data_IF_603635608305
#
_entry.id   IF_603635608305
#
_cell.length_a   1.000
_cell.length_b   1.000
_cell.length_c   1.000
_cell.angle_alpha   90.00
_cell.angle_beta   90.00
_cell.angle_gamma   90.00
#
_symmetry.space_group_name_H-M   'P 1'
#
loop_
_entity.id
_entity.type
_entity.pdbx_description
1 polymer ?
#
# COMPACT_ATOMS: atom_id res chain seq x y z
N UNK A 1 6.94 72.07 -22.47
CA UNK A 1 8.36 71.50 -22.60
C UNK A 1 8.40 69.93 -22.46
N UNK A 2 8.92 68.80 -23.16
CA UNK A 2 9.13 67.57 -23.97
C UNK A 2 7.93 66.59 -23.08
N UNK A 3 7.84 66.39 -24.38
CA UNK A 3 6.53 65.07 -24.79
C UNK A 3 7.89 63.56 -24.66
N UNK A 4 7.86 63.07 -23.59
CA UNK A 4 8.20 62.04 -23.83
C UNK A 4 7.52 60.77 -24.04
N UNK A 5 8.14 60.24 -25.33
CA UNK A 5 7.47 59.43 -26.37
C UNK A 5 7.94 57.77 -25.72
N UNK A 6 6.82 57.14 -25.17
CA UNK A 6 7.17 55.85 -24.47
C UNK A 6 7.32 54.88 -25.36
N UNK A 7 8.32 54.38 -26.03
CA UNK A 7 8.44 53.36 -26.90
C UNK A 7 7.99 51.84 -26.56
N UNK A 8 6.65 51.41 -26.58
CA UNK A 8 6.45 49.72 -26.63
C UNK A 8 7.14 49.13 -27.19
N UNK A 9 8.57 48.38 -26.22
CA UNK A 9 9.14 47.08 -26.66
C UNK A 9 8.61 46.05 -26.57
N UNK A 10 7.71 45.60 -27.27
CA UNK A 10 7.02 43.85 -27.51
C UNK A 10 8.03 43.07 -27.52
N UNK A 11 8.22 42.78 -26.27
CA UNK A 11 9.20 41.28 -26.36
C UNK A 11 7.93 40.26 -26.33
N UNK A 12 8.10 39.88 -27.66
CA UNK A 12 7.69 38.75 -28.79
C UNK A 12 8.70 37.30 -27.60
N UNK A 13 8.19 36.73 -26.34
CA UNK A 13 8.56 36.08 -26.05
C UNK A 13 8.04 34.75 -27.15
N UNK A 14 8.86 34.19 -27.44
CA UNK A 14 8.59 32.85 -28.75
C UNK A 14 8.73 31.47 -27.56
N UNK A 15 7.57 31.63 -26.70
CA UNK A 15 7.14 30.14 -25.85
C UNK A 15 7.82 29.23 -26.88
N UNK A 16 8.77 28.52 -26.55
CA UNK A 16 9.22 27.04 -27.45
C UNK A 16 7.60 25.98 -26.51
N UNK A 17 6.47 26.24 -27.79
CA UNK A 17 5.82 24.89 -27.55
C UNK A 17 6.26 23.77 -28.19
N UNK A 18 6.96 22.87 -27.05
CA UNK A 18 7.60 21.47 -27.35
C UNK A 18 6.15 20.90 -27.65
N UNK A 19 5.81 21.03 -28.77
CA UNK A 19 4.90 19.79 -29.56
C UNK A 19 5.96 18.07 -28.86
N UNK A 20 5.82 17.89 -27.93
CA UNK A 20 6.24 16.10 -28.25
C UNK A 20 5.79 15.61 -29.12
N UNK A 21 6.46 15.14 -30.43
CA UNK A 21 6.38 14.42 -31.34
C UNK A 21 6.05 13.27 -30.72
N UNK A 22 5.09 13.21 -31.08
CA UNK A 22 4.39 11.35 -30.82
C UNK A 22 5.16 10.67 -31.43
N UNK A 23 6.11 10.48 -31.88
CA UNK A 23 6.47 9.78 -33.49
C UNK A 23 7.92 9.45 -32.97
N UNK A 24 8.03 8.47 -32.26
CA UNK A 24 9.19 7.50 -32.09
C UNK A 24 9.50 6.27 -30.64
N UNK A 25 7.93 6.50 -30.12
CA UNK A 25 8.00 5.38 -29.03
C UNK A 25 7.72 3.91 -30.26
N UNK A 26 8.68 3.20 -29.92
CA UNK A 26 8.74 1.78 -30.67
C UNK A 26 7.74 0.97 -29.84
N UNK A 27 6.60 0.60 -31.41
CA UNK A 27 5.37 -0.10 -30.05
C UNK A 27 6.43 -1.83 -29.33
N UNK A 28 6.38 -1.36 -28.31
CA UNK A 28 7.24 -2.26 -27.20
C UNK A 28 6.41 -4.14 -27.24
N UNK A 29 4.95 -3.15 -27.34
CA UNK A 29 3.90 -4.80 -27.81
C UNK A 29 2.88 -4.75 -28.46
N UNK A 30 2.28 -6.03 -29.21
CA UNK A 30 1.35 -5.90 -29.53
C UNK A 30 -0.06 -5.54 -28.53
N UNK A 31 0.17 -6.00 -27.18
CA UNK A 31 -0.82 -6.49 -26.17
C UNK A 31 -1.26 -4.84 -25.57
N UNK A 32 -0.42 -3.92 -25.46
CA UNK A 32 -0.38 -2.79 -24.78
C UNK A 32 0.73 -1.87 -25.64
N UNK A 33 0.13 -0.64 -25.61
CA UNK A 33 1.32 0.57 -26.71
C UNK A 33 0.44 1.88 -26.66
N UNK A 34 1.23 2.97 -26.53
CA UNK A 34 0.67 4.64 -26.34
C UNK A 34 -0.15 4.49 -27.30
N UNK A 35 -1.47 5.14 -27.37
CA UNK A 35 -1.63 5.70 -28.08
C UNK A 35 -2.34 6.92 -28.71
N UNK A 36 -2.54 7.54 -29.81
CA UNK A 36 -2.46 8.69 -30.32
C UNK A 36 -2.81 10.37 -28.98
N UNK A 37 -3.36 9.44 -28.17
CA UNK A 37 -3.77 10.90 -27.11
C UNK A 37 -3.13 10.85 -25.76
N UNK A 38 -1.66 10.36 -26.32
CA UNK A 38 -0.60 9.64 -24.96
C UNK A 38 -1.41 8.97 -23.68
N UNK A 39 -2.26 8.15 -24.02
CA UNK A 39 -2.83 7.13 -23.16
C UNK A 39 -2.57 5.72 -23.48
N UNK A 40 -2.16 4.56 -22.75
CA UNK A 40 -2.15 3.22 -23.18
C UNK A 40 -3.78 2.40 -23.81
N UNK A 41 -3.34 2.09 -25.03
CA UNK A 41 -4.40 1.44 -25.63
C UNK A 41 -4.48 -0.01 -25.05
N UNK A 42 -4.95 -1.01 -24.75
CA UNK A 42 -5.33 -2.57 -24.22
C UNK A 42 -6.09 -3.25 -24.95
N UNK A 43 -5.53 -4.30 -25.87
CA UNK A 43 -5.89 -4.83 -26.57
C UNK A 43 -6.41 -6.07 -25.97
N UNK A 44 -7.77 -6.39 -26.29
CA UNK A 44 -8.44 -7.89 -26.04
C UNK A 44 -7.46 -9.15 -26.55
N UNK A 45 -7.69 -10.17 -25.84
CA UNK A 45 -7.52 -11.32 -26.68
C UNK A 45 -9.42 -12.20 -26.94
N UNK A 46 -9.11 -13.28 -27.61
CA UNK A 46 -10.29 -13.78 -28.05
C UNK A 46 -11.69 -13.74 -27.11
N UNK A 47 -11.21 -14.21 -25.96
CA UNK A 47 -12.47 -14.09 -24.32
C UNK A 47 -12.48 -12.73 -23.86
N UNK A 48 -12.02 -11.80 -24.70
CA UNK A 48 -11.91 -10.16 -24.30
C UNK A 48 -11.10 -9.89 -22.77
N UNK A 49 -10.24 -10.41 -22.76
CA UNK A 49 -9.34 -10.53 -21.48
C UNK A 49 -8.37 -9.46 -21.82
N UNK A 50 -7.95 -8.66 -21.17
CA UNK A 50 -6.80 -7.19 -21.38
C UNK A 50 -5.77 -7.46 -19.83
N UNK A 51 -4.84 -7.36 -20.63
CA UNK A 51 -3.29 -6.86 -19.45
C UNK A 51 -4.10 -5.54 -18.64
N UNK A 52 -4.58 -6.01 -17.55
CA UNK A 52 -4.97 -4.85 -16.07
C UNK A 52 -4.42 -3.66 -16.34
N UNK A 53 -5.50 -2.19 -16.63
CA UNK A 53 -4.85 -0.56 -16.25
C UNK A 53 -4.38 -0.66 -14.57
N UNK A 54 -3.75 -0.49 -14.56
CA UNK A 54 -3.05 -0.56 -13.21
C UNK A 54 -2.79 1.84 -12.68
N UNK A 55 -3.48 2.39 -13.64
CA UNK A 55 -3.34 4.00 -13.39
C UNK A 55 -4.15 4.34 -12.15
N UNK A 56 -5.25 3.26 -11.72
CA UNK A 56 -5.70 3.63 -10.40
C UNK A 56 -5.26 3.18 -8.98
N UNK A 57 -4.05 3.09 -9.02
CA UNK A 57 -3.13 2.67 -7.71
C UNK A 57 -2.41 3.80 -7.40
N UNK A 58 -2.70 4.06 -5.96
CA UNK A 58 -2.04 5.07 -5.20
C UNK A 58 -2.89 5.69 -4.70
N UNK A 59 -2.95 7.04 -3.80
CA UNK A 59 -3.34 7.78 -3.02
C UNK A 59 -4.52 8.40 -4.03
N UNK A 60 -5.70 8.58 -2.91
CA UNK A 60 -6.79 8.52 -4.15
C UNK A 60 -7.57 8.14 -5.80
N UNK A 61 -6.88 7.06 -5.30
CA UNK A 61 -7.05 6.27 -6.27
C UNK A 61 -6.05 6.62 -7.92
N UNK A 62 -5.05 7.19 -7.93
CA UNK A 62 -4.00 7.59 -8.51
C UNK A 62 -3.91 8.76 -8.89
N UNK A 63 -3.08 9.04 -9.85
CA UNK A 63 -3.11 10.29 -10.67
C UNK A 63 -3.15 12.00 -9.98
N UNK A 64 -3.28 11.64 -8.52
CA UNK A 64 -3.08 13.00 -7.84
C UNK A 64 -2.37 13.10 -6.84
N UNK A 65 -1.51 14.18 -7.13
CA UNK A 65 -0.38 14.44 -5.84
C UNK A 65 -0.57 14.26 -4.45
N UNK A 66 0.35 13.54 -3.47
CA UNK A 66 0.45 13.77 -2.14
C UNK A 66 -0.06 15.28 -1.73
N UNK A 67 -0.72 15.48 -0.57
CA UNK A 67 -0.48 17.00 -0.56
C UNK A 67 -0.14 17.30 0.34
N UNK A 68 0.30 18.70 0.60
CA UNK A 68 1.42 19.57 1.78
C UNK A 68 0.10 19.62 2.74
N UNK A 69 0.15 19.22 4.00
CA UNK A 69 -1.08 19.65 5.14
C UNK A 69 -0.32 20.31 5.86
N UNK A 70 -0.99 21.20 6.58
CA UNK A 70 -0.52 22.20 7.37
C UNK A 70 -0.19 21.73 8.50
N UNK A 71 0.98 22.23 9.41
CA UNK A 71 1.10 21.93 10.91
C UNK A 71 0.41 22.64 11.99
N UNK A 72 -0.65 21.58 12.15
CA UNK A 72 -1.35 22.25 13.81
C UNK A 72 -0.25 22.05 15.73
N UNK A 73 0.38 21.15 15.33
CA UNK A 73 1.28 21.11 16.77
C UNK A 73 2.44 20.84 16.32
N UNK A 74 3.47 21.58 17.19
CA UNK A 74 4.67 21.00 16.93
C UNK A 74 5.57 20.52 17.90
N UNK A 75 6.35 19.70 18.13
CA UNK A 75 7.10 19.04 19.15
C UNK A 75 8.38 18.76 19.20
N UNK A 76 9.47 18.65 20.01
CA UNK A 76 11.23 18.68 20.76
C UNK A 76 10.66 17.16 21.43
N UNK A 77 11.96 16.43 21.03
CA UNK A 77 12.30 15.04 21.83
C UNK A 77 12.57 15.86 23.30
N UNK A 78 11.27 14.75 24.30
CA UNK A 78 12.23 14.39 25.52
C UNK A 78 12.86 13.72 25.96
N UNK A 79 13.88 13.93 27.21
CA UNK A 79 14.88 12.84 27.76
C UNK A 79 13.77 11.65 27.99
N UNK A 80 14.25 10.32 27.77
CA UNK A 80 13.73 9.05 27.94
C UNK A 80 12.58 8.49 26.93
N UNK A 81 11.83 8.44 27.53
CA UNK A 81 10.64 7.81 26.49
C UNK A 81 9.61 8.64 25.78
N UNK A 82 9.49 8.98 25.01
CA UNK A 82 8.63 9.78 23.98
C UNK A 82 7.37 9.52 23.40
N UNK A 83 6.85 7.99 24.00
CA UNK A 83 5.81 7.46 23.50
C UNK A 83 4.77 8.34 23.71
N UNK A 84 4.15 8.67 25.05
CA UNK A 84 2.97 9.65 25.22
C UNK A 84 3.47 10.99 25.04
N UNK A 85 4.43 11.31 24.84
CA UNK A 85 4.54 13.27 24.28
C UNK A 85 4.24 12.94 23.00
N UNK A 86 4.52 12.35 22.11
CA UNK A 86 4.02 11.88 20.40
C UNK A 86 2.31 11.89 20.28
N UNK A 87 2.24 10.56 21.04
CA UNK A 87 0.76 10.28 20.82
C UNK A 87 -0.55 11.56 21.69
N UNK A 88 0.40 12.04 22.95
CA UNK A 88 -0.50 12.98 23.30
C UNK A 88 -0.47 14.42 21.98
N UNK A 89 0.50 14.32 20.97
CA UNK A 89 0.62 16.12 19.95
C UNK A 89 -0.58 15.19 18.98
N UNK A 90 -0.31 14.16 18.80
CA UNK A 90 -1.56 13.40 17.56
C UNK A 90 -3.11 13.19 18.02
N UNK A 91 -3.37 12.97 19.52
CA UNK A 91 -4.76 12.84 19.95
C UNK A 91 -5.21 14.28 19.91
N UNK A 92 -4.39 15.76 20.00
CA UNK A 92 -4.49 16.68 20.35
C UNK A 92 -4.91 17.54 18.84
N UNK A 93 -3.90 17.14 17.54
CA UNK A 93 -4.57 17.08 16.29
C UNK A 93 -5.81 16.31 15.87
N UNK A 94 -6.16 15.14 16.40
CA UNK A 94 -6.85 14.25 15.91
C UNK A 94 -8.32 14.79 16.80
N UNK A 95 -8.43 16.01 17.60
CA UNK A 95 -9.41 16.58 18.22
C UNK A 95 -9.88 17.72 17.60
N UNK A 96 -8.98 18.44 16.79
CA UNK A 96 -9.36 19.52 15.58
C UNK A 96 -10.39 19.33 14.50
N UNK A 97 -11.34 19.96 14.61
CA UNK A 97 -12.19 19.98 13.24
C UNK A 97 -11.79 19.66 11.79
N UNK A 98 -12.12 18.58 11.05
CA UNK A 98 -11.57 18.62 9.78
C UNK A 98 -11.59 19.35 8.99
N UNK A 99 -10.64 20.00 8.12
CA UNK A 99 -10.87 21.08 6.96
C UNK A 99 -11.89 20.31 5.63
N UNK A 100 -12.28 20.92 4.71
CA UNK A 100 -12.88 20.74 3.43
C UNK A 100 -12.59 20.18 2.57
N UNK A 101 -11.26 19.38 2.91
CA UNK A 101 -10.22 18.14 2.11
C UNK A 101 -10.15 16.76 2.99
N UNK A 102 -10.74 17.05 4.10
CA UNK A 102 -10.74 16.41 5.36
C UNK A 102 -9.42 15.75 6.46
N UNK A 103 -8.74 17.10 6.37
CA UNK A 103 -7.81 17.07 6.86
C UNK A 103 -7.64 18.03 8.33
N UNK A 104 -7.09 17.64 9.43
CA UNK A 104 -7.06 18.18 11.02
C UNK A 104 -5.68 18.90 10.91
N UNK A 105 -4.82 18.26 10.55
CA UNK A 105 -3.40 18.79 10.32
C UNK A 105 -2.26 18.00 10.81
N UNK A 106 -0.65 18.51 10.08
CA UNK A 106 0.02 17.86 10.76
C UNK A 106 0.67 17.79 12.22
N UNK A 107 1.10 17.03 12.92
CA UNK A 107 1.95 17.02 13.69
C UNK A 107 3.24 17.09 13.66
N UNK A 108 4.00 18.11 13.36
CA UNK A 108 5.73 17.97 13.31
C UNK A 108 6.31 17.56 14.56
N UNK A 109 6.75 16.70 14.26
CA UNK A 109 8.29 16.25 15.13
C UNK A 109 9.55 16.88 14.68
N UNK A 110 10.02 17.99 15.56
CA UNK A 110 11.67 18.70 15.41
C UNK A 110 12.41 17.78 15.19
N UNK A 111 13.50 18.16 14.03
CA UNK A 111 14.84 16.87 14.05
C UNK A 111 15.75 16.63 15.43
N UNK A 112 15.59 15.55 15.71
CA UNK A 112 16.38 15.03 17.08
C UNK A 112 16.30 13.85 17.42
N UNK A 113 16.65 12.67 18.25
CA UNK A 113 15.91 11.74 18.58
C UNK A 113 15.18 11.45 19.50
N UNK A 114 13.99 10.32 19.22
CA UNK A 114 13.16 10.27 20.01
C UNK A 114 13.09 8.77 20.59
N UNK A 115 12.78 8.25 21.73
CA UNK A 115 13.19 6.78 22.05
C UNK A 115 11.60 6.73 22.24
N UNK A 116 11.21 5.44 21.91
CA UNK A 116 9.77 4.76 21.99
C UNK A 116 9.90 3.42 22.68
N UNK A 117 9.44 3.74 23.83
CA UNK A 117 9.05 2.16 24.66
C UNK A 117 7.80 1.35 24.15
N UNK A 118 6.64 2.38 23.69
CA UNK A 118 5.48 1.65 23.18
C UNK A 118 5.16 2.37 21.61
N UNK A 119 4.24 1.80 21.07
CA UNK A 119 4.23 1.92 19.76
C UNK A 119 2.98 3.28 19.63
N UNK A 120 3.16 4.46 18.83
CA UNK A 120 2.02 4.95 18.51
C UNK A 120 1.14 4.83 17.46
N UNK A 121 0.15 5.13 17.24
CA UNK A 121 -1.25 4.97 16.85
C UNK A 121 -2.05 6.41 16.11
N UNK A 122 -2.22 6.35 15.05
CA UNK A 122 -3.45 7.46 14.47
C UNK A 122 -4.63 6.57 13.87
N UNK A 123 -5.80 7.12 15.08
CA UNK A 123 -6.71 6.09 14.87
C UNK A 123 -8.16 7.10 14.43
N UNK A 124 -7.83 8.27 14.05
CA UNK A 124 -8.73 9.36 13.08
C UNK A 124 -8.44 9.70 11.73
N UNK A 125 -9.35 9.99 10.94
CA UNK A 125 -8.94 10.82 9.49
C UNK A 125 -8.34 12.42 9.98
N UNK A 126 -7.64 12.37 8.80
CA UNK A 126 -6.78 13.69 8.28
C UNK A 126 -5.66 13.98 9.07
N UNK A 127 -5.05 13.26 10.23
CA UNK A 127 -3.72 13.49 10.82
C UNK A 127 -2.31 13.03 9.77
N UNK A 128 -1.22 13.62 10.07
CA UNK A 128 -0.47 13.63 9.02
C UNK A 128 0.60 13.51 10.67
N UNK A 129 1.46 13.10 10.51
CA UNK A 129 2.76 12.59 11.13
C UNK A 129 4.50 13.27 10.54
N UNK A 130 4.68 14.32 10.48
CA UNK A 130 5.62 14.96 10.09
C UNK A 130 7.22 14.60 10.77
N UNK A 131 8.36 14.29 10.22
CA UNK A 131 9.37 14.96 10.63
C UNK A 131 9.91 16.03 9.59
N UNK A 132 11.90 16.55 10.37
CA UNK A 132 12.30 17.29 9.58
C UNK A 132 13.71 16.61 8.51
N UNK A 133 13.08 15.10 8.13
CA UNK A 133 14.04 14.52 7.23
C UNK A 133 14.46 13.12 8.03
N UNK A 134 14.88 12.54 6.81
CA UNK A 134 15.24 10.72 6.42
C UNK A 134 16.54 10.76 7.39
N UNK A 135 17.67 11.38 7.39
CA UNK A 135 18.90 11.28 7.11
C UNK A 135 19.22 11.47 8.97
N UNK A 136 20.57 11.06 9.00
CA UNK A 136 20.83 10.74 10.42
C UNK A 136 21.10 12.00 11.65
N UNK A 137 20.88 13.15 10.83
CA UNK A 137 20.59 14.42 11.27
C UNK A 137 18.83 15.25 11.46
N UNK A 138 18.25 14.41 10.80
CA UNK A 138 16.48 14.52 11.03
C UNK A 138 15.75 14.39 12.02
N UNK A 139 14.95 14.04 12.06
CA UNK A 139 13.95 13.52 12.94
C UNK A 139 13.88 12.18 13.00
N UNK A 140 14.87 11.28 14.33
CA UNK A 140 14.45 9.73 14.35
C UNK A 140 13.92 9.42 15.51
N UNK A 141 12.95 8.25 14.86
CA UNK A 141 12.17 7.21 16.00
C UNK A 141 12.90 6.02 16.36
N UNK A 142 13.72 5.95 17.68
CA UNK A 142 14.22 4.64 18.03
C UNK A 142 12.95 4.09 18.53
N UNK A 143 12.48 2.69 18.41
CA UNK A 143 11.88 1.57 18.99
C UNK A 143 12.57 0.93 19.87
N UNK A 144 12.42 0.89 21.58
CA UNK A 144 13.23 0.04 22.32
C UNK A 144 11.80 -0.60 23.01
N UNK A 145 12.33 -1.83 22.75
CA UNK A 145 11.80 -2.50 23.80
C UNK A 145 12.12 -3.06 24.98
N UNK A 146 11.81 -2.69 26.25
CA UNK A 146 11.98 -3.17 27.98
C UNK A 146 12.93 -4.50 28.14
N UNK A 147 13.97 -4.15 29.14
CA UNK A 147 14.68 -5.85 29.04
C UNK A 147 13.26 -6.49 29.73
N UNK A 148 12.38 -6.56 30.47
CA UNK A 148 11.48 -7.05 31.22
C UNK A 148 10.08 -7.42 30.42
N UNK A 149 10.14 -6.80 28.91
CA UNK A 149 9.14 -7.21 28.45
C UNK A 149 9.42 -8.24 26.96
N UNK A 150 8.93 -9.04 26.25
CA UNK A 150 8.98 -9.94 24.95
C UNK A 150 8.49 -8.79 23.68
N UNK A 151 9.21 -8.91 22.84
CA UNK A 151 8.37 -7.82 21.42
C UNK A 151 7.11 -8.09 21.77
N UNK A 152 5.95 -7.35 21.71
CA UNK A 152 5.04 -7.09 20.89
C UNK A 152 4.52 -7.60 19.91
N UNK A 153 3.42 -8.78 19.59
CA UNK A 153 2.77 -9.24 18.28
C UNK A 153 3.47 -7.83 17.12
N UNK A 154 3.11 -8.63 15.95
CA UNK A 154 3.25 -8.25 14.76
C UNK A 154 2.55 -6.93 14.28
N UNK A 155 2.46 -5.57 15.35
CA UNK A 155 1.85 -4.30 15.20
C UNK A 155 3.25 -3.70 14.59
N UNK A 156 3.42 -2.16 14.65
CA UNK A 156 4.42 -1.47 14.00
C UNK A 156 4.61 -0.32 14.91
N UNK A 157 6.15 0.36 14.89
CA UNK A 157 6.22 1.06 15.60
C UNK A 157 5.05 2.70 15.63
N UNK A 158 4.67 2.51 14.19
CA UNK A 158 3.78 3.67 14.11
C UNK A 158 2.66 2.47 13.27
N UNK A 159 1.36 2.42 14.05
CA UNK A 159 0.04 2.14 13.49
C UNK A 159 -0.94 2.91 12.89
N UNK A 160 -1.28 2.86 11.50
CA UNK A 160 -2.30 3.86 11.01
C UNK A 160 -3.74 2.91 10.85
N UNK A 161 -4.23 2.99 12.28
CA UNK A 161 -5.43 2.12 11.83
C UNK A 161 -6.48 2.80 12.57
N UNK A 162 -7.80 2.42 11.58
CA UNK A 162 -8.96 2.60 11.75
C UNK A 162 -10.32 1.88 12.85
N UNK A 163 -10.72 1.86 13.95
CA UNK A 163 -11.50 0.97 14.52
C UNK A 163 -12.24 0.17 13.87
N UNK A 164 -12.89 0.62 12.74
CA UNK A 164 -13.40 -0.46 12.46
C UNK A 164 -13.26 -0.35 10.59
N UNK A 165 -13.52 -1.48 9.83
CA UNK A 165 -13.16 -1.80 8.70
C UNK A 165 -14.59 -1.69 7.40
N UNK A 166 -14.32 -2.09 6.69
CA UNK A 166 -15.72 -2.34 5.79
C UNK A 166 -16.87 -2.98 6.27
N UNK A 167 -18.06 -2.28 6.11
CA UNK A 167 -19.16 -3.97 6.80
C UNK A 167 -20.01 -4.13 5.32
N UNK A 168 -19.79 -5.69 4.99
CA UNK A 168 -20.88 -5.65 3.33
C UNK A 168 -22.41 -5.70 3.73
N UNK A 169 -22.96 -4.79 3.05
CA UNK A 169 -24.65 -4.75 3.54
C UNK A 169 -25.35 -6.21 2.37
N UNK A 170 -25.28 -7.42 2.94
CA UNK A 170 -25.95 -8.66 2.44
C UNK A 170 -26.77 -8.60 1.74
N UNK A 171 -27.87 -7.45 2.49
CA UNK A 171 -29.06 -7.47 1.29
C UNK A 171 -29.41 -6.89 0.16
N UNK A 172 -28.40 -5.96 -0.10
CA UNK A 172 -27.87 -5.43 -1.53
C UNK A 172 -27.34 -6.22 -2.54
N UNK A 173 -26.92 -7.39 -2.08
CA UNK A 173 -26.55 -8.33 -3.20
C UNK A 173 -27.17 -8.33 -4.49
N UNK A 174 -26.38 -8.56 -5.25
CA UNK A 174 -27.15 -8.93 -6.45
C UNK A 174 -25.79 -10.17 -7.39
N UNK A 175 -26.47 -11.20 -8.19
CA UNK A 175 -25.55 -12.04 -8.93
C UNK A 175 -25.14 -11.17 -9.71
N UNK A 176 -23.86 -11.21 -10.60
CA UNK A 176 -23.28 -11.21 -11.87
C UNK A 176 -23.68 -12.39 -12.83
N UNK A 177 -24.66 -11.85 -13.75
CA UNK A 177 -25.37 -12.65 -14.91
C UNK A 177 -24.35 -13.04 -16.20
N UNK A 178 -23.16 -12.20 -16.37
CA UNK A 178 -22.58 -13.07 -17.27
C UNK A 178 -21.80 -14.39 -17.04
N UNK A 179 -21.64 -15.37 -18.05
CA UNK A 179 -21.02 -16.57 -17.91
C UNK A 179 -19.46 -16.21 -17.94
N UNK A 180 -19.13 -15.23 -18.59
CA UNK A 180 -17.50 -14.58 -18.45
C UNK A 180 -17.44 -13.67 -18.34
N UNK A 181 -16.87 -12.89 -17.29
CA UNK A 181 -16.10 -11.30 -17.23
C UNK A 181 -14.90 -11.47 -17.05
N UNK A 182 -14.27 -10.61 -18.21
CA UNK A 182 -12.92 -11.56 -18.37
C UNK A 182 -11.91 -10.49 -17.35
N UNK A 183 -10.87 -10.84 -17.28
CA UNK A 183 -9.16 -10.02 -17.15
C UNK A 183 -9.31 -8.79 -17.45
N UNK A 184 -8.97 -7.61 -16.26
CA UNK A 184 -8.62 -6.49 -16.80
C UNK A 184 -10.19 -5.61 -17.53
N UNK A 185 -11.90 -6.41 -17.05
CA UNK A 185 -12.96 -5.97 -17.29
C UNK A 185 -13.45 -4.77 -16.57
N UNK A 186 -13.99 -3.73 -16.41
CA UNK A 186 -14.53 -2.41 -15.76
C UNK A 186 -16.21 -2.59 -15.89
N UNK A 187 -16.82 -3.42 -16.52
CA UNK A 187 -18.12 -3.79 -16.37
C UNK A 187 -18.15 -5.12 -16.68
N UNK A 188 -19.38 -5.48 -16.33
CA UNK A 188 -20.40 -6.59 -16.06
C UNK A 188 -21.83 -6.62 -15.80
N UNK A 189 -22.67 -7.63 -15.78
CA UNK A 189 -23.99 -7.27 -16.17
C UNK A 189 -24.34 -7.64 -14.74
N UNK A 190 -25.37 -7.68 -13.74
CA UNK A 190 -25.95 -8.03 -12.65
C UNK A 190 -27.59 -8.56 -12.83
N UNK A 191 -28.21 -9.50 -11.84
CA UNK A 191 -29.71 -9.38 -12.33
C UNK A 191 -30.60 -8.16 -11.81
N UNK A 192 -30.22 -7.61 -11.30
CA UNK A 192 -30.94 -6.22 -11.08
C UNK A 192 -30.26 -4.99 -10.68
N UNK A 193 -30.15 -3.65 -11.56
CA UNK A 193 -28.56 -2.41 -11.34
C UNK A 193 -29.30 -1.48 -10.62
N UNK A 194 -31.33 -2.12 -10.19
CA UNK A 194 -32.02 -0.47 -9.88
C UNK A 194 -31.67 -0.07 -8.48
N UNK A 195 -31.35 -0.38 -7.49
CA UNK A 195 -30.65 -0.33 -6.37
C UNK A 195 -29.28 0.46 -6.19
N UNK A 196 -28.68 0.40 -7.22
CA UNK A 196 -27.53 0.74 -7.50
C UNK A 196 -27.21 1.92 -8.26
N UNK A 197 -26.13 2.71 -7.86
CA UNK A 197 -25.88 4.05 -8.74
C UNK A 197 -24.83 4.64 -9.02
N UNK A 198 -23.98 5.43 -9.72
CA UNK A 198 -22.30 5.87 -9.61
C UNK A 198 -22.18 6.35 -8.67
N UNK A 199 -20.97 6.07 -7.73
CA UNK A 199 -20.64 6.67 -6.58
C UNK A 199 -20.74 5.83 -5.63
N UNK A 200 -21.83 4.41 -5.67
CA UNK A 200 -21.84 3.56 -4.78
C UNK A 200 -20.66 2.96 -4.55
N UNK A 201 -19.87 2.63 -3.38
CA UNK A 201 -19.22 1.67 -3.39
C UNK A 201 -19.39 0.60 -2.97
N UNK A 202 -18.74 -0.79 -3.91
CA UNK A 202 -19.46 -2.43 -3.83
C UNK A 202 -18.03 -3.04 -3.73
N UNK A 203 -17.97 -4.02 -3.21
CA UNK A 203 -17.22 -5.28 -3.52
C UNK A 203 -17.89 -6.03 -4.74
N UNK A 204 -16.79 -6.64 -5.37
CA UNK A 204 -16.92 -7.45 -6.27
C UNK A 204 -16.45 -8.52 -6.24
N UNK A 205 -17.56 -9.65 -6.11
CA UNK A 205 -16.82 -11.38 -5.50
C UNK A 205 -16.75 -12.07 -6.16
N UNK A 206 -15.59 -12.78 -6.35
CA UNK A 206 -15.45 -13.72 -7.06
C UNK A 206 -15.17 -15.06 -6.58
N UNK A 207 -16.11 -16.19 -6.99
CA UNK A 207 -16.25 -17.16 -6.04
C UNK A 207 -14.88 -18.35 -6.30
N UNK A 208 -13.82 -19.10 -5.65
CA UNK A 208 -13.15 -19.46 -6.15
C UNK A 208 -13.44 -20.89 -5.20
N UNK A 209 -14.23 -21.81 -5.59
CA UNK A 209 -14.97 -23.15 -5.74
C UNK A 209 -13.73 -24.01 -5.47
N UNK A 210 -13.72 -24.88 -4.93
CA UNK A 210 -12.47 -26.53 -5.29
C UNK A 210 -12.28 -26.68 -6.34
N UNK A 211 -13.22 -26.93 -7.36
CA UNK A 211 -13.10 -27.19 -8.56
C UNK A 211 -12.12 -26.26 -9.63
N UNK A 212 -12.13 -25.24 -9.19
CA UNK A 212 -11.22 -24.44 -9.89
C UNK A 212 -10.15 -24.20 -9.29
N UNK A 213 -9.63 -24.34 -8.13
CA UNK A 213 -8.77 -24.66 -7.27
C UNK A 213 -7.75 -25.81 -7.85
N UNK A 214 -8.52 -27.03 -7.72
CA UNK A 214 -7.82 -28.72 -8.91
C UNK A 214 -7.61 -28.06 -10.36
N UNK A 215 -8.34 -27.66 -10.78
CA UNK A 215 -7.91 -27.31 -12.41
C UNK A 215 -6.82 -26.30 -12.14
N UNK A 216 -6.64 -25.19 -11.60
CA UNK A 216 -5.42 -24.80 -11.26
C UNK A 216 -4.46 -25.39 -10.89
N UNK A 217 -4.30 -26.75 -10.06
CA UNK A 217 -3.52 -27.70 -9.78
C UNK A 217 -3.08 -27.03 -7.95
N UNK A 218 -3.63 -26.11 -7.65
CA UNK A 218 -3.28 -25.60 -6.18
C UNK A 218 -3.84 -26.61 -5.06
N UNK A 219 -4.46 -27.60 -5.28
CA UNK A 219 -4.47 -28.72 -4.48
C UNK A 219 -3.81 -29.93 -4.33
N UNK A 220 -3.23 -29.81 -5.26
CA UNK A 220 -2.01 -30.92 -5.87
C UNK A 220 -1.50 -31.79 -4.82
N UNK A 221 -0.65 -33.11 -4.95
CA UNK A 221 0.43 -33.08 -3.71
C UNK A 221 1.14 -32.73 -3.66
N UNK A 222 2.14 -32.11 -4.76
CA UNK A 222 3.02 -31.08 -5.16
C UNK A 222 2.70 -29.82 -3.83
N UNK A 223 1.81 -29.37 -3.69
CA UNK A 223 1.35 -27.95 -3.06
C UNK A 223 1.31 -28.35 -1.37
N UNK A 224 1.31 -29.86 -0.97
CA UNK A 224 1.62 -30.41 0.63
C UNK A 224 0.68 -29.56 0.91
N UNK A 225 1.46 -29.10 2.31
CA UNK A 225 0.93 -28.48 3.23
C UNK A 225 0.24 -26.89 2.88
N UNK A 226 0.41 -26.62 1.60
CA UNK A 226 0.22 -25.10 1.05
C UNK A 226 -1.20 -25.22 0.28
N UNK A 227 -1.47 -26.31 0.16
CA UNK A 227 -3.01 -26.44 -0.34
C UNK A 227 -3.69 -25.43 0.08
N UNK A 228 -4.44 -24.65 -1.29
CA UNK A 228 -5.21 -24.09 -0.99
C UNK A 228 -6.92 -24.72 -1.04
N UNK A 229 -7.56 -23.56 0.26
CA UNK A 229 -8.85 -23.86 0.28
C UNK A 229 -9.84 -23.66 -0.43
N UNK A 230 -11.38 -23.34 -0.80
CA UNK A 230 -12.50 -22.83 -1.40
C UNK A 230 -12.08 -21.18 -0.37
N UNK A 231 -11.77 -20.08 -1.42
CA UNK A 231 -12.01 -18.60 -0.92
C UNK A 231 -12.94 -17.75 -2.09
N UNK A 232 -13.13 -16.57 -1.32
CA UNK A 232 -13.89 -15.38 -2.08
C UNK A 232 -13.10 -14.36 -2.63
N UNK A 233 -12.28 -14.02 -3.86
CA UNK A 233 -11.73 -12.97 -4.15
C UNK A 233 -12.53 -11.91 -4.46
N UNK A 234 -12.14 -10.17 -3.37
CA UNK A 234 -13.39 -9.49 -3.27
C UNK A 234 -11.96 -8.60 -4.12
N UNK A 235 -12.76 -7.49 -4.35
CA UNK A 235 -12.55 -6.13 -5.00
C UNK A 235 -13.01 -5.20 -4.92
N UNK A 236 -12.76 -4.10 -3.86
CA UNK A 236 -13.21 -2.78 -3.11
C UNK A 236 -13.29 -2.12 -4.71
N UNK A 237 -14.05 -1.72 -4.93
CA UNK A 237 -14.61 -0.91 -5.93
C UNK A 237 -15.65 0.32 -5.93
N UNK A 238 -15.63 1.39 -7.05
CA UNK A 238 -16.73 2.32 -7.18
C UNK A 238 -17.27 2.26 -8.24
N UNK A 239 -18.97 2.35 -8.06
CA UNK A 239 -19.78 2.10 -9.26
C UNK A 239 -19.42 4.04 -10.06
N UNK A 240 -18.55 3.60 -11.45
CA UNK A 240 -18.60 4.85 -12.40
C UNK A 240 -19.95 5.44 -13.12
N UNK A 241 -20.86 4.15 -13.57
CA UNK A 241 -21.89 4.05 -14.68
C UNK A 241 -22.86 2.62 -14.20
N UNK A 242 -23.92 3.09 -14.39
CA UNK A 242 -25.09 2.23 -14.20
C UNK A 242 -25.79 2.50 -15.59
N UNK A 243 -26.08 1.34 -16.59
CA UNK A 243 -26.77 1.33 -17.89
C UNK A 243 -27.78 0.26 -17.66
N UNK A 244 -29.01 0.14 -17.59
CA UNK A 244 -29.47 -0.62 -17.37
C UNK A 244 -29.42 -1.64 -16.11
N UNK A 245 -28.82 -2.92 -16.55
CA UNK A 245 -28.41 -4.01 -15.65
C UNK A 245 -26.72 -3.87 -15.75
N UNK A 246 -26.28 -3.37 -16.70
CA UNK A 246 -24.67 -3.28 -16.62
C UNK A 246 -24.36 -2.11 -15.61
N UNK A 247 -23.36 -2.72 -14.96
CA UNK A 247 -22.46 -2.00 -14.01
C UNK A 247 -21.03 -1.37 -14.55
N UNK A 248 -20.54 0.04 -14.29
CA UNK A 248 -19.15 0.33 -14.98
C UNK A 248 -18.71 0.34 -13.20
N UNK A 249 -16.76 0.30 -13.30
CA UNK A 249 -16.52 0.38 -12.23
C UNK A 249 -15.18 1.12 -12.25
N UNK A 250 -14.49 1.53 -11.05
CA UNK A 250 -13.51 2.85 -11.27
C UNK A 250 -11.95 2.05 -11.63
N UNK A 251 -11.69 0.42 -11.54
CA UNK A 251 -10.50 -0.26 -11.63
C UNK A 251 -11.31 -1.75 -12.00
N UNK A 252 -10.24 -2.12 -13.00
CA UNK A 252 -10.45 -3.65 -13.04
C UNK A 252 -10.34 -4.60 -12.63
N UNK A 253 -11.17 -5.55 -12.56
CA UNK A 253 -10.91 -7.03 -11.72
C UNK A 253 -9.66 -7.88 -12.57
N UNK A 254 -8.82 -8.44 -11.06
CA UNK A 254 -7.97 -9.03 -11.52
C UNK A 254 -7.91 -10.47 -12.17
N UNK A 255 -9.25 -11.24 -11.99
CA UNK A 255 -9.01 -12.80 -11.83
C UNK A 255 -11.00 -13.09 -12.65
N UNK A 256 -10.56 -13.39 -13.81
CA UNK A 256 -12.25 -13.88 -14.74
C UNK A 256 -13.28 -13.97 -13.42
N UNK A 257 -14.53 -13.62 -13.51
CA UNK A 257 -15.75 -14.12 -12.96
C UNK A 257 -16.10 -15.54 -14.02
N UNK A 258 -16.62 -16.28 -13.69
CA UNK A 258 -16.73 -17.40 -14.60
C UNK A 258 -17.86 -18.27 -13.77
N UNK A 259 -19.23 -18.51 -14.37
CA UNK A 259 -20.04 -18.79 -13.96
C UNK A 259 -19.82 -20.17 -13.98
N UNK A 260 -18.95 -21.05 -14.15
CA UNK A 260 -18.71 -22.29 -14.37
C UNK A 260 -17.94 -22.60 -12.48
N UNK A 261 -17.20 -21.67 -11.94
CA UNK A 261 -16.56 -21.56 -10.90
C UNK A 261 -17.44 -21.89 -10.00
N UNK A 262 -18.95 -20.72 -9.89
CA UNK A 262 -19.80 -20.31 -8.93
C UNK A 262 -20.19 -18.63 -9.31
N UNK A 263 -19.31 -17.95 -10.46
CA UNK A 263 -19.69 -16.94 -10.74
C UNK A 263 -19.24 -16.20 -9.96
N UNK A 264 -20.19 -14.68 -9.63
CA UNK A 264 -19.56 -13.64 -8.44
C UNK A 264 -21.09 -12.80 -8.53
N UNK A 265 -21.33 -12.19 -7.79
CA UNK A 265 -21.78 -11.21 -7.46
C UNK A 265 -20.83 -9.66 -6.55
N UNK A 266 -21.85 -8.93 -6.63
CA UNK A 266 -21.98 -7.56 -6.64
C UNK A 266 -22.40 -6.95 -4.79
N UNK A 267 -22.25 -6.56 -3.70
CA UNK A 267 -23.03 -5.78 -2.74
C UNK A 267 -22.31 -4.61 -1.99
N UNK A 268 -22.93 -3.80 -1.83
CA UNK A 268 -22.91 -2.24 -1.28
C UNK A 268 -21.92 -2.44 -0.14
N UNK A 269 -21.34 -1.75 0.50
CA UNK A 269 -20.63 -1.87 2.25
C UNK A 269 -20.78 -0.05 2.37
N UNK A 270 -20.69 -0.49 3.89
CA UNK A 270 -20.55 0.71 4.87
C UNK A 270 -18.87 1.05 4.79
N UNK A 271 -18.21 2.05 4.85
CA UNK A 271 -17.08 2.25 5.26
C UNK A 271 -16.36 2.88 6.05
N UNK A 272 -16.56 2.55 7.06
CA UNK A 272 -15.64 3.56 8.41
C UNK A 272 -14.12 3.57 8.49
N UNK A 273 -13.81 2.93 7.31
CA UNK A 273 -11.88 3.24 7.67
C UNK A 273 -11.68 4.85 7.44
N UNK A 274 -10.72 4.65 8.28
CA UNK A 274 -10.14 6.12 8.46
C UNK A 274 -9.17 6.56 7.33
N UNK A 275 -9.51 8.09 6.92
CA UNK A 275 -8.60 8.18 5.49
C UNK A 275 -7.49 9.46 5.74
N UNK A 276 -6.98 10.22 4.50
CA UNK A 276 -6.41 11.35 4.83
C UNK A 276 -5.26 11.35 5.84
N UNK A 277 -4.62 10.01 6.02
CA UNK A 277 -3.28 10.05 6.97
C UNK A 277 -2.21 9.85 6.19
N UNK A 278 -0.88 10.49 6.74
CA UNK A 278 0.75 10.47 6.36
C UNK A 278 1.12 10.78 7.28
N UNK A 279 2.24 9.63 7.19
CA UNK A 279 3.67 9.70 7.87
C UNK A 279 4.54 10.16 6.89
N UNK A 280 5.61 10.76 7.20
CA UNK A 280 6.95 11.82 5.91
C UNK A 280 7.97 12.49 6.71
N UNK A 281 8.87 12.45 6.02
CA UNK A 281 10.19 13.29 6.69
C UNK A 281 10.64 12.66 7.78
N UNK A 282 11.05 11.27 7.72
CA UNK A 282 12.04 10.88 9.23
C UNK A 282 12.62 9.62 8.93
N UNK A 283 13.12 9.35 10.32
CA UNK A 283 14.07 8.16 10.19
C UNK A 283 13.46 7.05 11.23
N UNK A 284 13.27 5.65 10.93
CA UNK A 284 13.25 4.55 12.33
C UNK A 284 14.15 3.81 12.24
N UNK A 285 14.41 3.48 13.70
CA UNK A 285 15.34 2.66 14.14
C UNK A 285 15.22 1.08 14.99
N UNK A 286 14.88 0.29 14.92
CA UNK A 286 14.38 -0.71 15.72
C UNK A 286 16.02 -1.04 16.55
N UNK A 287 15.78 -0.72 17.79
CA UNK A 287 16.99 -1.22 18.29
C UNK A 287 16.63 -2.93 19.05
N UNK A 288 17.95 -3.46 18.93
CA UNK A 288 18.06 -4.83 19.61
C UNK A 288 19.77 -5.00 19.94
N UNK A 289 19.28 -6.53 20.47
CA UNK A 289 20.67 -6.92 20.86
C UNK A 289 21.53 -7.10 19.91
N UNK A 290 23.20 -6.78 19.52
CA UNK A 290 24.02 -7.12 18.44
C UNK A 290 24.67 -8.61 18.99
N UNK A 291 24.36 -8.65 20.63
CA UNK A 291 25.21 -9.80 20.80
C UNK A 291 24.70 -11.10 20.16
N UNK A 292 23.21 -10.88 19.75
CA UNK A 292 22.37 -11.95 18.85
C UNK A 292 22.66 -12.33 17.51
N UNK A 293 23.70 -13.23 17.25
CA UNK A 293 24.10 -13.55 15.92
C UNK A 293 24.28 -14.56 15.29
N UNK A 294 24.25 -15.58 14.10
CA UNK A 294 24.38 -17.08 13.64
C UNK A 294 25.32 -16.48 12.62
N UNK A 295 25.56 -17.67 11.97
CA UNK A 295 25.77 -18.15 11.06
C UNK A 295 25.28 -19.27 10.33
N UNK A 296 24.11 -19.82 10.60
CA UNK A 296 23.81 -20.78 9.92
C UNK A 296 21.99 -20.40 9.42
N UNK A 297 22.14 -20.54 8.31
CA UNK A 297 20.68 -20.13 7.28
C UNK A 297 20.15 -21.28 7.00
N UNK A 298 18.71 -21.19 7.14
CA UNK A 298 17.67 -22.33 6.74
C UNK A 298 17.68 -22.52 5.28
N UNK A 299 16.82 -23.30 5.22
CA UNK A 299 15.75 -23.36 3.30
C UNK A 299 14.77 -22.21 3.97
N UNK A 300 15.23 -20.94 3.45
CA UNK A 300 14.31 -20.16 3.44
C UNK A 300 12.77 -19.69 3.47
N UNK A 301 12.62 -20.37 2.46
CA UNK A 301 10.74 -21.23 2.74
C UNK A 301 10.15 -22.26 3.16
N UNK A 302 10.55 -23.33 3.70
CA UNK A 302 10.33 -24.47 4.55
C UNK A 302 10.61 -24.08 6.03
N UNK A 303 9.55 -24.42 6.87
CA UNK A 303 9.54 -24.68 8.10
C UNK A 303 10.60 -25.77 8.56
N UNK A 304 11.19 -26.48 8.20
CA UNK A 304 12.22 -27.52 8.14
C UNK A 304 13.26 -26.69 8.10
N UNK A 305 13.56 -26.68 9.95
CA UNK A 305 14.76 -26.15 10.38
C UNK A 305 15.72 -27.84 10.78
N UNK A 306 15.46 -28.57 10.06
CA UNK A 306 16.29 -29.91 10.11
C UNK A 306 17.90 -29.48 9.94
N UNK A 307 18.54 -29.64 11.28
CA UNK A 307 19.90 -29.70 10.45
C UNK A 307 20.37 -29.96 9.57
N UNK A 308 19.73 -30.83 8.64
CA UNK A 308 20.28 -31.45 7.25
C UNK A 308 20.06 -30.75 5.73
N UNK A 309 19.48 -29.64 6.58
CA UNK A 309 18.81 -28.14 5.09
C UNK A 309 19.46 -27.08 5.94
N UNK A 310 20.21 -27.23 7.04
CA UNK A 310 21.25 -25.96 7.40
C UNK A 310 22.20 -25.83 6.77
N UNK A 311 22.65 -24.55 6.22
CA UNK A 311 23.99 -24.11 6.00
C UNK A 311 24.87 -23.50 6.26
N UNK A 312 25.88 -23.32 6.04
CA UNK A 312 26.64 -22.30 6.95
C UNK A 312 27.06 -20.85 6.03
N UNK A 313 26.80 -19.69 6.25
CA UNK A 313 27.42 -18.32 5.39
C UNK A 313 27.94 -17.62 6.77
N UNK A 314 27.34 -16.37 5.94
CA UNK A 314 28.33 -15.20 6.60
C UNK A 314 27.78 -14.75 7.85
N UNK A 315 28.23 -14.30 9.23
CA UNK A 315 27.42 -14.09 10.36
C UNK A 315 26.70 -12.65 10.22
N UNK A 316 25.95 -12.90 11.06
CA UNK A 316 24.78 -11.88 10.86
C UNK A 316 24.03 -11.54 12.10
N UNK A 317 23.08 -10.69 12.23
CA UNK A 317 22.44 -10.67 13.58
C UNK A 317 20.92 -10.69 13.34
N UNK A 318 20.33 -11.81 14.16
CA UNK A 318 19.64 -12.30 14.18
C UNK A 318 18.50 -12.38 15.52
N UNK A 319 18.93 -11.36 16.08
CA UNK A 319 17.93 -10.37 17.47
C UNK A 319 16.25 -11.00 16.63
N UNK A 320 15.54 -11.00 17.37
CA UNK A 320 13.98 -11.31 17.28
C UNK A 320 13.37 -10.55 18.10
N UNK A 321 13.91 -9.96 19.40
CA UNK A 321 13.52 -9.13 20.46
C UNK A 321 13.48 -7.81 20.25
N UNK A 322 12.91 -7.09 18.99
CA UNK A 322 13.18 -5.82 19.21
C UNK A 322 12.10 -5.74 18.25
N UNK A 323 11.37 -4.59 17.83
CA UNK A 323 10.54 -3.95 16.73
C UNK A 323 10.42 -4.99 15.78
N UNK A 324 9.40 -4.97 15.26
CA UNK A 324 8.68 -6.14 14.19
C UNK A 324 8.54 -5.33 12.73
N UNK A 325 7.12 -4.16 12.98
CA UNK A 325 7.19 -3.31 11.64
C UNK A 325 7.65 -2.00 11.99
N UNK A 326 8.29 -1.07 11.31
CA UNK A 326 7.91 0.36 11.82
C UNK A 326 6.63 0.76 11.29
N UNK A 327 6.01 0.79 10.01
CA UNK A 327 4.69 1.26 10.26
C UNK A 327 3.88 0.03 9.40
N UNK A 328 2.39 -0.07 10.28
CA UNK A 328 1.38 -0.69 9.77
C UNK A 328 0.76 0.09 10.04
N UNK A 329 -0.47 -0.30 8.24
CA UNK A 329 -1.67 0.17 7.75
C UNK A 329 -2.64 -0.89 7.60
N UNK A 330 -3.68 -0.11 8.94
CA UNK A 330 -4.76 -1.20 8.33
C UNK A 330 -6.54 -0.53 8.55
N UNK A 331 -7.49 -1.12 7.87
CA UNK A 331 -8.84 -0.23 8.03
C UNK A 331 -8.53 0.92 7.58
N UNK A 332 -8.03 1.53 6.64
CA UNK A 332 -7.44 2.96 6.32
C UNK A 332 -7.35 3.25 4.50
N UNK A 333 -7.56 4.24 3.98
CA UNK A 333 -7.47 4.51 2.81
C UNK A 333 -7.15 5.26 2.90
N UNK A 334 -6.62 6.16 1.57
CA UNK A 334 -5.96 7.55 0.68
C UNK A 334 -5.29 7.98 1.83
N UNK A 335 -3.88 6.70 2.29
CA UNK A 335 -2.57 6.93 3.45
C UNK A 335 -1.59 7.20 2.24
N UNK A 336 -0.77 8.05 2.74
CA UNK A 336 0.48 8.02 2.47
C UNK A 336 1.87 7.52 3.18
N UNK A 337 3.09 7.25 2.28
CA UNK A 337 4.27 7.32 3.66
C UNK A 337 5.39 7.65 2.58
N UNK A 338 5.69 9.26 2.67
CA UNK A 338 6.76 9.39 2.25
C UNK A 338 8.43 10.05 2.93
N UNK A 339 9.43 9.54 1.40
CA UNK A 339 10.38 10.22 2.31
C UNK A 339 11.19 9.79 4.10
N UNK A 340 11.49 8.29 3.96
CA UNK A 340 11.60 7.46 5.29
C UNK A 340 12.65 6.57 5.01
N UNK A 341 13.44 6.66 6.05
CA UNK A 341 14.57 5.65 6.06
C UNK A 341 14.32 4.34 7.42
N UNK A 342 14.67 3.37 6.88
CA UNK A 342 14.49 2.91 8.06
C UNK A 342 15.42 1.52 8.19
N UNK A 343 15.77 1.33 9.98
CA UNK A 343 17.17 0.30 9.91
C UNK A 343 16.43 -0.54 10.94
N UNK A 344 16.98 -1.78 10.69
CA UNK A 344 16.99 -3.56 11.68
C UNK A 344 15.02 -3.59 11.71
N UNK A 345 14.67 -3.20 11.23
CA UNK A 345 13.17 -3.56 11.70
C UNK A 345 13.01 -5.11 11.09
N UNK A 346 12.51 -6.16 11.65
CA UNK A 346 12.68 -7.45 11.44
C UNK A 346 11.72 -8.42 10.41
N UNK A 347 10.69 -7.81 10.50
CA UNK A 347 9.51 -8.26 9.59
C UNK A 347 9.26 -7.32 8.17
N UNK A 348 8.91 -5.71 8.77
CA UNK A 348 8.72 -5.14 7.20
C UNK A 348 9.20 -3.70 7.68
N UNK A 349 9.32 -2.91 6.83
CA UNK A 349 9.09 -1.30 6.79
C UNK A 349 7.87 -0.67 6.72
N UNK A 350 7.15 -1.02 5.91
CA UNK A 350 5.75 -0.76 5.34
C UNK A 350 4.65 -1.93 5.48
N UNK A 351 4.10 -2.45 6.14
CA UNK A 351 2.60 -3.24 5.75
C UNK A 351 1.33 -2.59 5.73
N UNK A 352 1.26 -2.55 5.00
CA UNK A 352 -0.66 -2.33 4.56
C UNK A 352 -1.23 -3.81 4.74
N UNK A 353 -2.17 -4.06 5.65
CA UNK A 353 -3.02 -5.07 5.72
C UNK A 353 -4.00 -5.18 4.88
N UNK A 354 -5.18 -6.20 4.51
CA UNK A 354 -6.24 -6.20 4.22
C UNK A 354 -7.24 -5.53 4.93
N UNK A 355 -8.17 -5.42 3.41
CA UNK A 355 -9.00 -4.10 4.12
C UNK A 355 -8.56 -2.19 3.69
N UNK A 356 -7.16 -2.20 3.49
CA UNK A 356 -6.78 -0.97 3.14
C UNK A 356 -6.84 -0.95 1.81
N UNK A 357 -6.99 0.55 1.30
CA UNK A 357 -7.26 0.83 -0.42
C UNK A 357 -6.13 2.12 -0.44
N UNK A 358 -5.84 2.36 -1.70
CA UNK A 358 -5.44 3.67 -1.74
C UNK A 358 -4.43 4.08 -1.42
N UNK A 359 -3.13 3.00 -0.84
CA UNK A 359 -1.84 3.61 -0.49
C UNK A 359 -0.79 3.90 -0.75
N UNK A 360 -0.09 5.21 -0.94
CA UNK A 360 1.05 5.70 -1.44
C UNK A 360 2.27 5.67 -0.62
N UNK A 361 3.59 4.62 -1.31
CA UNK A 361 4.68 4.82 -0.62
C UNK A 361 5.58 5.38 -1.40
N UNK A 362 6.48 6.13 -1.29
CA UNK A 362 7.16 6.72 -1.96
C UNK A 362 8.53 7.15 -1.35
N UNK A 363 9.72 7.09 -2.14
CA UNK A 363 11.11 7.91 -1.60
C UNK A 363 11.33 7.22 -0.25
N UNK A 364 11.22 5.95 0.03
CA UNK A 364 11.47 5.10 1.28
C UNK A 364 12.38 4.21 0.87
N UNK A 365 13.44 3.90 2.05
CA UNK A 365 14.49 3.02 2.07
C UNK A 365 14.39 2.16 3.03
N UNK A 366 14.66 0.63 2.95
CA UNK A 366 14.73 0.08 4.12
C UNK A 366 16.78 -0.52 4.05
N UNK A 367 17.07 -0.76 4.86
CA UNK A 367 18.45 -0.68 5.20
C UNK A 367 18.67 -1.80 6.41
N UNK A 368 19.66 -3.23 6.04
CA UNK A 368 20.13 -4.13 7.36
C UNK A 368 19.15 -4.08 8.23
N UNK A 369 17.69 -4.81 7.19
CA UNK A 369 16.81 -6.00 8.78
C UNK A 369 17.48 -6.46 9.58
N UNK A 370 17.09 -6.86 10.80
CA UNK A 370 17.65 -7.85 12.17
C UNK A 370 16.29 -8.52 12.17
N UNK A 371 16.79 -10.17 11.67
CA UNK A 371 16.07 -11.35 12.27
C UNK A 371 16.42 -12.42 11.98
N UNK A 372 15.83 -13.35 11.85
CA UNK A 372 16.09 -15.13 11.66
C UNK A 372 15.57 -14.84 9.81
N UNK A 373 16.55 -15.60 9.36
CA UNK A 373 15.95 -15.47 7.54
C UNK A 373 15.36 -16.51 7.43
N UNK A 374 14.04 -16.70 7.83
CA UNK A 374 12.89 -17.53 7.11
C UNK A 374 11.70 -16.82 7.33
N UNK A 375 10.19 -17.82 7.02
CA UNK A 375 9.67 -17.29 6.62
C UNK A 375 8.72 -16.79 7.30
N UNK A 376 8.07 -15.33 7.25
CA UNK A 376 7.36 -14.00 7.67
C UNK A 376 8.08 -13.42 8.16
N UNK A 377 9.53 -13.26 8.56
CA UNK A 377 10.10 -11.78 8.33
C UNK A 377 10.79 -10.98 7.27
N UNK A 378 11.12 -9.96 7.00
CA UNK A 378 12.33 -9.35 6.17
C UNK A 378 11.20 -9.20 4.67
N UNK A 379 9.70 -9.31 5.16
CA UNK A 379 8.81 -8.69 4.29
C UNK A 379 8.47 -7.03 3.82
N UNK A 380 9.83 -6.40 3.50
CA UNK A 380 10.54 -5.11 3.35
C UNK A 380 9.21 -4.21 3.43
N UNK A 381 8.09 -4.01 1.85
CA UNK A 381 7.03 -3.32 1.35
C UNK A 381 6.84 -4.20 0.94
N UNK A 382 5.37 -4.98 2.54
CA UNK A 382 4.15 -5.29 2.13
C UNK A 382 2.89 -4.95 1.85
N UNK A 383 2.14 -5.33 0.57
CA UNK A 383 1.21 -4.58 0.48
C UNK A 383 -0.18 -5.60 0.31
N UNK A 384 -0.90 -5.93 1.10
CA UNK A 384 -2.21 -6.93 1.39
C UNK A 384 -2.76 -5.76 0.93
N UNK A 385 -3.11 -4.77 0.38
CA UNK A 385 -4.31 -4.12 0.24
C UNK A 385 -4.79 -3.79 -1.20
N UNK A 386 -5.68 -2.54 -1.26
CA UNK A 386 -5.90 -2.74 -2.60
C UNK A 386 -5.54 -1.55 -3.41
N UNK A 387 -5.28 -1.68 -4.54
CA UNK A 387 -4.64 -0.28 -5.32
C UNK A 387 -3.95 0.78 -4.37
N UNK A 388 -2.60 -0.38 -3.83
CA UNK A 388 -1.27 0.60 -3.53
C UNK A 388 -0.59 0.62 -4.48
N UNK A 389 -0.01 2.22 -5.03
CA UNK A 389 1.17 2.55 -5.04
C UNK A 389 2.97 2.13 -4.63
N UNK A 390 3.72 1.57 -4.71
CA UNK A 390 4.95 1.83 -4.00
C UNK A 390 5.90 2.15 -4.95
N UNK A 391 6.28 3.22 -5.04
CA UNK A 391 7.70 4.18 -5.86
C UNK A 391 8.65 4.65 -5.97
N UNK A 392 9.99 4.29 -6.25
CA UNK A 392 11.09 5.17 -5.98
C UNK A 392 11.56 4.48 -4.16
N UNK A 393 11.29 3.27 -4.37
CA UNK A 393 11.61 2.58 -2.82
C UNK A 393 12.97 1.56 -2.88
N UNK A 394 13.57 1.64 -1.75
CA UNK A 394 14.79 0.69 -1.94
C UNK A 394 14.56 0.04 -0.54
N UNK A 395 15.54 -1.35 -1.25
CA UNK A 395 15.54 -2.26 -0.06
C UNK A 395 16.70 -3.01 -0.27
N UNK A 396 17.30 -3.04 1.19
CA UNK A 396 18.91 -3.93 1.58
C UNK A 396 18.61 -4.96 2.56
N UNK A 397 18.81 -6.46 1.86
CA UNK A 397 19.04 -7.59 2.76
C UNK A 397 17.36 -8.38 3.24
N UNK A 398 16.70 -7.69 2.13
CA UNK A 398 15.19 -7.93 2.45
C UNK A 398 15.11 -9.28 2.01
N UNK A 399 14.10 -10.32 2.60
CA UNK A 399 14.05 -11.80 2.02
C UNK A 399 12.73 -12.07 0.79
N UNK A 400 12.33 -10.54 0.69
CA UNK A 400 10.94 -10.33 -0.19
C UNK A 400 10.97 -9.14 0.03
N UNK A 401 11.26 -8.07 -0.76
CA UNK A 401 11.44 -6.85 -0.40
C UNK A 401 10.38 -6.50 -1.07
N UNK A 402 9.62 -6.73 -1.96
CA UNK A 402 7.93 -6.23 -2.50
C UNK A 402 7.57 -7.71 -2.65
N UNK A 403 6.33 -8.00 -2.09
CA UNK A 403 5.68 -8.71 -1.56
C UNK A 403 3.82 -8.33 -1.37
N UNK A 404 3.23 -9.03 -1.71
CA UNK A 404 1.54 -9.46 -1.67
C UNK A 404 1.45 -10.43 -0.99
N UNK A 405 0.52 -10.51 -0.73
CA UNK A 405 0.30 -11.75 0.04
C UNK A 405 -1.63 -11.85 0.42
N UNK A 406 -2.00 -13.03 0.46
CA UNK A 406 -3.40 -13.24 0.60
C UNK A 406 -4.53 -12.95 -0.98
N UNK A 407 -6.03 -13.31 -0.71
CA UNK A 407 -6.50 -13.72 -2.13
C UNK A 407 -6.95 -11.79 -2.37
N UNK A 408 -6.98 -11.04 -1.67
CA UNK A 408 -7.40 -9.53 -1.32
C UNK A 408 -6.23 -8.51 -2.14
N UNK A 409 -5.15 -9.14 -1.81
CA UNK A 409 -4.17 -7.68 -2.36
C UNK A 409 -3.98 -7.97 -4.12
N UNK A 410 -4.77 -6.95 -4.55
CA UNK A 410 -5.06 -6.56 -5.91
C UNK A 410 -4.85 -5.39 -6.81
N UNK A 411 -4.57 -5.11 -7.59
CA UNK A 411 -3.92 -3.90 -8.85
C UNK A 411 -2.75 -2.81 -7.69
N UNK A 412 -2.07 -3.05 -6.91
CA UNK A 412 -0.81 -3.16 -6.23
C UNK A 412 -0.09 -2.84 -6.85
N UNK A 413 1.12 -2.17 -7.52
CA UNK A 413 1.78 -1.34 -7.89
C UNK A 413 3.58 -1.30 -7.32
N UNK A 414 4.03 -1.53 -7.55
CA UNK A 414 6.12 -1.16 -7.45
C UNK A 414 6.20 -0.80 -8.75
N UNK A 415 6.88 0.44 -8.42
CA UNK A 415 7.08 0.58 -9.54
C UNK A 415 8.95 1.61 -9.46
N UNK A 416 9.80 1.43 -10.07
CA UNK A 416 10.93 2.28 -10.08
C UNK A 416 11.86 1.75 -8.67
N UNK A 417 11.78 0.60 -8.46
CA UNK A 417 11.79 0.42 -7.09
C UNK A 417 13.28 -0.90 -7.28
N UNK A 418 13.76 -0.95 -6.03
CA UNK A 418 15.26 -1.47 -6.12
C UNK A 418 15.25 -2.27 -5.18
N UNK A 419 16.02 -3.68 -5.11
CA UNK A 419 16.52 -4.45 -3.81
C UNK A 419 17.84 -4.94 -3.67
N UNK A 420 18.73 -4.72 -3.36
CA UNK A 420 19.87 -5.38 -2.96
C UNK A 420 19.91 -6.46 -1.55
N UNK A 421 21.16 -7.46 -2.29
CA UNK A 421 20.96 -8.09 -1.43
C UNK A 421 22.78 -8.30 0.09
#
# INVERSE_FOLDING_TARGET
>A
MKSVKLILFSILFLGAVVLAKAQDIPPTTTLVYPGTDGKLVYVADSLGNKIPDFSNAGYKGGGLPIPYVPNKETIWPVPGDNSDNIQAAIDKVSALPPDAFGFRGAVLLKAGTYELEKPISIKVSGVVLRGEGMSEIGTILIGKIPKDRQAYGRGGLINVSGPTAIAPLEDTKQLITDNYVPVGACSFNVASAKAFKAGDKILVRRVGNQDWIKEIGEDSIAAGRNKWRPFTITYDRVITEVKGNTIVIDAPIFTAVEARWGGGDIVKYVDERIEQVGVENLRGISEYNPSVRQMTYGNMDRDKLNPKFQYKGEEYFSDENHVSNFIVISNAKNVWIRNISALHFATSVIQSNAGSKWITVQDCESWEPVSQRWGGRRFIYQMNGQLCLVQRCFSQKGRHSFVLQGPEASGNVFFDCQAIN
#
